data_IF_215849318690
#
_entry.id   IF_215849318690
#
_cell.length_a   1.000
_cell.length_b   1.000
_cell.length_c   1.000
_cell.angle_alpha   90.00
_cell.angle_beta   90.00
_cell.angle_gamma   90.00
#
_symmetry.space_group_name_H-M   'P 1'
#
loop_
_entity.id
_entity.type
_entity.pdbx_description
1 polymer ?
#
# COMPACT_ATOMS: atom_id res chain seq x y z
N UNK A 1 -2.95 -65.16 18.20
CA UNK A 1 -3.98 -65.01 18.94
C UNK A 1 -4.42 -63.54 19.33
N UNK A 2 -5.74 -63.27 19.29
CA UNK A 2 -6.04 -62.61 20.27
C UNK A 2 -5.70 -60.63 19.76
N UNK A 3 -6.62 -59.76 19.50
CA UNK A 3 -8.06 -58.78 19.30
C UNK A 3 -7.77 -57.76 18.75
N UNK A 4 -9.03 -58.08 18.05
CA UNK A 4 -9.42 -56.65 17.58
C UNK A 4 -10.07 -55.34 18.56
N UNK A 5 -9.68 -54.26 18.83
CA UNK A 5 -10.60 -53.36 19.70
C UNK A 5 -10.37 -52.07 18.80
N UNK A 6 -11.62 -51.55 17.73
CA UNK A 6 -11.95 -50.33 18.12
C UNK A 6 -12.32 -49.11 18.37
N UNK A 7 -11.77 -48.41 18.93
CA UNK A 7 -12.24 -46.85 19.54
C UNK A 7 -11.93 -45.40 18.76
N UNK A 8 -12.96 -44.88 18.02
CA UNK A 8 -12.95 -43.50 17.89
C UNK A 8 -12.06 -42.75 17.22
N UNK A 9 -11.97 -42.02 16.35
CA UNK A 9 -11.39 -40.81 15.55
C UNK A 9 -11.56 -39.46 16.88
N UNK A 10 -11.34 -38.85 17.58
CA UNK A 10 -11.68 -37.14 17.53
C UNK A 10 -10.45 -36.25 17.33
N UNK A 11 -10.76 -35.55 16.25
CA UNK A 11 -10.12 -34.49 15.94
C UNK A 11 -10.15 -33.34 16.69
N UNK A 12 -8.68 -33.07 17.96
CA UNK A 12 -8.73 -31.88 18.49
C UNK A 12 -7.85 -31.07 17.80
N UNK A 13 -8.70 -29.63 16.90
CA UNK A 13 -7.77 -28.54 16.40
C UNK A 13 -7.76 -27.63 17.47
N UNK A 14 -5.97 -27.63 17.80
CA UNK A 14 -6.03 -26.49 18.68
C UNK A 14 -6.06 -25.44 18.10
N UNK A 15 -7.32 -24.62 18.10
CA UNK A 15 -6.86 -22.92 17.68
C UNK A 15 -6.07 -22.03 19.28
N UNK A 16 -5.01 -22.17 18.97
CA UNK A 16 -4.29 -21.16 19.96
C UNK A 16 -4.75 -19.58 19.49
N UNK A 17 -6.09 -19.16 19.78
CA UNK A 17 -5.98 -17.76 19.75
C UNK A 17 -5.56 -16.93 21.08
N UNK A 18 -4.31 -16.00 20.69
CA UNK A 18 -4.04 -15.02 21.66
C UNK A 18 -4.70 -13.82 21.47
N UNK A 19 -5.53 -13.83 22.67
CA UNK A 19 -6.46 -12.68 22.72
C UNK A 19 -5.57 -11.42 23.81
N UNK A 20 -5.21 -10.67 22.57
CA UNK A 20 -4.31 -9.27 23.14
C UNK A 20 -6.09 -8.46 23.44
N UNK A 21 -6.25 -8.19 24.61
CA UNK A 21 -7.07 -6.65 24.93
C UNK A 21 -6.34 -5.97 25.38
N UNK A 22 -6.82 -5.13 24.74
CA UNK A 22 -6.19 -3.44 24.86
C UNK A 22 -7.47 -2.97 25.43
N UNK A 23 -7.17 -1.57 26.53
CA UNK A 23 -8.45 -1.33 26.94
C UNK A 23 -9.43 -0.27 26.16
N UNK A 24 -10.78 -0.18 26.11
CA UNK A 24 -11.79 0.69 26.08
C UNK A 24 -10.97 2.27 26.98
N UNK A 25 -11.16 3.29 25.90
CA UNK A 25 -11.15 4.47 26.03
C UNK A 25 -11.92 5.58 25.01
N UNK A 26 -13.26 5.15 24.78
CA UNK A 26 -13.95 6.05 23.41
C UNK A 26 -13.44 7.02 23.71
N UNK A 27 -13.48 7.81 21.80
CA UNK A 27 -14.27 8.33 20.99
C UNK A 27 -13.52 8.60 19.75
N UNK A 28 -14.74 8.17 18.93
CA UNK A 28 -14.86 8.46 17.63
C UNK A 28 -13.88 8.19 16.26
N UNK A 29 -13.81 6.27 16.21
CA UNK A 29 -14.26 6.32 14.64
C UNK A 29 -13.65 4.28 14.26
N UNK A 30 -14.85 4.20 14.35
CA UNK A 30 -14.28 2.90 13.38
C UNK A 30 -13.82 3.26 12.44
N UNK A 31 -12.00 2.84 11.72
CA UNK A 31 -11.66 3.71 10.51
C UNK A 31 -12.54 2.59 9.74
N UNK A 32 -13.08 2.64 8.68
CA UNK A 32 -14.19 1.48 8.25
C UNK A 32 -12.60 0.80 6.97
N UNK A 33 -12.68 -0.39 8.06
CA UNK A 33 -12.39 -1.77 6.96
C UNK A 33 -13.55 -1.06 6.01
N UNK A 34 -13.10 -1.24 4.66
CA UNK A 34 -13.76 -0.60 3.70
C UNK A 34 -14.57 -2.12 3.44
N UNK A 35 -15.78 -2.63 3.27
CA UNK A 35 -16.64 -3.04 3.12
C UNK A 35 -17.16 -2.96 1.87
N UNK A 36 -16.34 -2.65 0.85
CA UNK A 36 -16.95 -2.40 -0.63
C UNK A 36 -17.58 -3.29 -0.84
N UNK A 37 -19.21 -3.78 -1.57
CA UNK A 37 -19.30 -4.79 -2.25
C UNK A 37 -18.87 -4.77 -3.28
N UNK A 38 -18.32 -6.88 -3.49
CA UNK A 38 -17.54 -6.74 -4.57
C UNK A 38 -18.91 -6.62 -5.95
N UNK A 39 -18.34 -5.72 -7.17
CA UNK A 39 -18.50 -5.02 -8.52
C UNK A 39 -20.40 -6.11 -8.67
N UNK A 40 -20.36 -7.11 -8.57
CA UNK A 40 -21.03 -8.35 -8.78
C UNK A 40 -22.52 -8.54 -7.52
N UNK A 41 -22.18 -8.03 -6.46
CA UNK A 41 -23.08 -7.71 -5.33
C UNK A 41 -24.21 -7.00 -5.69
N UNK A 42 -25.85 -7.42 -5.17
CA UNK A 42 -26.69 -6.18 -5.05
C UNK A 42 -26.20 -5.08 -3.70
N UNK A 43 -26.36 -4.08 -3.93
CA UNK A 43 -26.00 -2.79 -3.22
C UNK A 43 -24.32 -2.41 -3.95
N UNK A 44 -23.64 -2.88 -4.88
CA UNK A 44 -22.23 -2.74 -5.54
C UNK A 44 -22.48 -1.15 -5.46
N UNK A 45 -21.30 -0.40 -5.16
CA UNK A 45 -20.84 1.11 -5.65
C UNK A 45 -20.81 0.99 -7.10
N UNK A 46 -20.85 1.22 -8.13
CA UNK A 46 -20.37 1.65 -9.66
C UNK A 46 -19.34 2.36 -9.23
N UNK A 47 -18.24 1.17 -9.44
CA UNK A 47 -17.02 2.42 -9.90
C UNK A 47 -17.32 3.17 -11.60
N UNK A 48 -16.52 4.38 -11.28
CA UNK A 48 -16.43 5.30 -12.83
C UNK A 48 -15.20 5.80 -12.96
N UNK A 49 -14.43 5.40 -14.12
CA UNK A 49 -13.01 5.76 -14.41
C UNK A 49 -13.39 7.54 -13.66
N UNK A 50 -13.16 8.35 -12.34
CA UNK A 50 -12.82 9.42 -12.65
C UNK A 50 -11.92 10.35 -12.95
N UNK A 51 -10.77 9.86 -13.50
CA UNK A 51 -9.51 10.95 -14.32
C UNK A 51 -8.70 9.52 -15.06
N UNK A 52 -7.92 9.79 -15.36
CA UNK A 52 -7.14 9.21 -16.45
C UNK A 52 -6.10 9.89 -17.14
N UNK A 53 -4.57 9.15 -17.48
CA UNK A 53 -3.93 9.66 -18.48
C UNK A 53 -4.62 9.28 -19.51
N UNK A 54 -4.31 10.39 -20.87
CA UNK A 54 -4.63 10.55 -22.12
C UNK A 54 -3.82 9.40 -23.00
N UNK A 55 -2.67 8.55 -22.51
CA UNK A 55 -1.90 7.63 -23.05
C UNK A 55 -1.42 6.15 -21.74
N UNK A 56 -0.75 5.47 -22.33
CA UNK A 56 -0.64 4.58 -21.13
C UNK A 56 0.85 4.25 -21.23
N UNK A 57 1.89 4.70 -22.31
CA UNK A 57 3.23 4.60 -21.64
C UNK A 57 3.45 5.99 -20.91
N UNK A 58 3.63 5.84 -19.52
CA UNK A 58 4.24 6.93 -18.48
C UNK A 58 5.38 7.03 -18.12
N UNK A 59 6.08 8.15 -17.99
CA UNK A 59 7.53 8.50 -17.35
C UNK A 59 7.28 8.67 -15.49
N UNK A 60 8.37 8.09 -15.00
CA UNK A 60 8.29 8.21 -13.43
C UNK A 60 10.22 8.94 -13.12
N UNK A 61 9.97 9.81 -12.32
CA UNK A 61 11.70 9.93 -11.68
C UNK A 61 11.52 10.41 -9.84
N UNK A 62 12.52 9.43 -9.74
CA UNK A 62 12.73 9.82 -8.45
C UNK A 62 13.07 10.68 -8.06
N UNK A 63 13.07 11.95 -7.22
CA UNK A 63 13.69 13.83 -7.01
C UNK A 63 14.52 13.14 -5.73
N UNK A 64 14.59 12.09 -4.77
CA UNK A 64 15.32 12.30 -3.40
C UNK A 64 15.21 10.69 -2.82
N UNK A 65 16.28 10.75 -2.19
CA UNK A 65 16.35 9.61 -1.24
C UNK A 65 15.82 9.96 -0.11
N UNK A 66 14.96 8.79 0.96
CA UNK A 66 14.53 9.11 2.21
C UNK A 66 15.32 9.41 3.09
N UNK A 67 15.07 9.85 4.31
CA UNK A 67 16.13 10.28 5.10
C UNK A 67 16.26 8.80 6.18
N UNK A 68 15.64 8.28 6.47
CA UNK A 68 15.35 7.09 7.17
C UNK A 68 15.69 5.44 6.40
N UNK A 69 16.23 5.65 5.15
CA UNK A 69 16.16 4.41 4.84
C UNK A 69 17.30 4.52 3.51
N UNK A 70 18.15 3.07 3.01
CA UNK A 70 19.32 3.51 2.27
C UNK A 70 18.60 3.56 0.71
N UNK A 71 18.66 4.58 0.43
CA UNK A 71 18.60 5.07 -0.73
C UNK A 71 18.55 4.26 -2.36
N UNK A 72 19.27 3.02 -2.18
CA UNK A 72 19.06 2.26 -3.60
C UNK A 72 17.82 1.33 -3.34
N UNK A 73 17.80 0.87 -1.92
CA UNK A 73 16.34 -0.19 -1.45
C UNK A 73 15.10 0.80 -1.73
N UNK A 74 15.21 2.09 -1.42
CA UNK A 74 14.10 2.69 -1.57
C UNK A 74 13.83 3.18 -3.38
N UNK A 75 14.80 3.14 -3.83
CA UNK A 75 14.58 3.47 -5.29
C UNK A 75 13.99 1.77 -5.81
N UNK A 76 14.79 0.52 -5.00
CA UNK A 76 14.25 -0.29 -5.63
C UNK A 76 12.44 -0.70 -5.42
N UNK A 77 12.39 -0.33 -4.20
CA UNK A 77 10.94 -0.34 -3.60
C UNK A 77 10.41 0.35 -4.83
N UNK A 78 10.50 1.28 -4.88
CA UNK A 78 9.58 2.38 -6.08
C UNK A 78 9.49 1.90 -7.16
N UNK A 79 10.89 1.11 -7.95
CA UNK A 79 10.70 0.93 -8.98
C UNK A 79 10.11 -0.69 -8.91
N UNK A 80 9.76 -1.38 -8.13
CA UNK A 80 9.09 -2.56 -7.84
C UNK A 80 7.78 -2.27 -7.99
N UNK A 81 7.20 -1.14 -7.18
CA UNK A 81 6.13 -0.95 -7.52
C UNK A 81 5.51 -0.40 -8.22
N UNK A 82 6.09 0.72 -9.30
CA UNK A 82 5.81 0.68 -10.84
C UNK A 82 5.83 -0.78 -12.00
N UNK A 83 6.56 -1.49 -11.24
CA UNK A 83 6.64 -2.87 -12.31
C UNK A 83 5.33 -3.57 -11.79
N UNK A 84 4.80 -3.53 -10.43
CA UNK A 84 3.51 -4.76 -10.15
C UNK A 84 2.45 -4.30 -11.01
N UNK A 85 2.47 -2.53 -11.25
CA UNK A 85 1.55 -2.08 -11.85
C UNK A 85 0.96 -2.19 -13.66
N UNK A 86 2.64 -2.44 -14.34
CA UNK A 86 3.01 -2.30 -15.51
C UNK A 86 2.50 -3.87 -15.82
N UNK A 87 2.61 -4.74 -14.36
CA UNK A 87 2.45 -6.58 -15.06
C UNK A 87 0.82 -6.56 -15.39
N UNK A 88 0.20 -5.82 -14.50
CA UNK A 88 -1.56 -6.35 -14.49
C UNK A 88 -2.22 -5.24 -15.20
N UNK A 89 -1.75 -3.62 -15.94
CA UNK A 89 -2.39 -3.17 -16.40
C UNK A 89 -1.87 -3.07 -17.83
N UNK A 90 -2.87 -2.23 -18.51
CA UNK A 90 -2.38 -1.46 -20.28
C UNK A 90 -0.97 -0.60 -20.23
N UNK A 91 -1.19 -0.06 -18.51
CA UNK A 91 0.09 0.85 -18.52
C UNK A 91 1.43 0.69 -18.13
N UNK A 92 2.70 1.18 -18.99
CA UNK A 92 3.87 0.91 -18.83
C UNK A 92 4.87 2.30 -18.24
N UNK A 93 5.52 1.82 -17.65
CA UNK A 93 6.70 2.66 -16.54
C UNK A 93 7.84 2.98 -17.02
N UNK A 94 8.44 4.29 -17.74
CA UNK A 94 9.83 4.48 -17.72
C UNK A 94 10.60 5.00 -16.74
N UNK A 95 11.20 4.62 -16.18
CA UNK A 95 12.32 6.03 -15.32
C UNK A 95 12.89 6.66 -15.93
N UNK A 96 12.85 7.90 -15.76
CA UNK A 96 13.41 9.36 -16.11
C UNK A 96 14.60 10.17 -15.19
N UNK A 97 15.41 10.76 -15.52
CA UNK A 97 15.81 11.35 -14.71
C UNK A 97 15.62 12.92 -14.89
N UNK A 98 15.79 13.48 -14.10
CA UNK A 98 14.82 15.09 -13.43
C UNK A 98 13.99 15.20 -13.28
N UNK A 99 13.12 16.68 -13.28
CA UNK A 99 11.78 17.05 -12.96
C UNK A 99 10.85 17.00 -14.85
N UNK A 100 11.19 16.50 -15.78
CA UNK A 100 10.21 16.16 -16.69
C UNK A 100 10.07 14.66 -16.50
N UNK A 101 8.83 14.21 -16.13
CA UNK A 101 8.55 13.01 -16.16
C UNK A 101 6.86 12.97 -16.20
N UNK A 102 5.93 12.14 -16.06
CA UNK A 102 5.19 12.38 -16.11
C UNK A 102 4.20 11.72 -14.43
N UNK A 103 5.22 11.15 -13.76
CA UNK A 103 5.25 11.56 -12.48
C UNK A 103 5.97 11.61 -11.54
N UNK A 104 6.04 12.66 -10.93
CA UNK A 104 7.45 12.48 -9.69
C UNK A 104 7.32 12.24 -8.56
N UNK A 105 8.27 11.32 -8.17
CA UNK A 105 8.18 10.68 -6.83
C UNK A 105 9.06 11.15 -5.64
N UNK A 106 8.84 11.99 -5.06
CA UNK A 106 9.43 12.47 -3.41
C UNK A 106 9.02 12.57 -2.27
N UNK A 107 10.67 12.35 -1.49
CA UNK A 107 10.04 12.30 0.03
C UNK A 107 10.09 13.95 0.71
N UNK A 108 9.18 14.32 1.22
CA UNK A 108 8.87 15.68 2.27
C UNK A 108 8.21 15.52 3.21
N UNK A 109 8.74 16.93 4.01
CA UNK A 109 8.04 17.05 5.42
C UNK A 109 7.18 18.12 5.53
N UNK A 110 7.09 18.66 4.44
CA UNK A 110 6.42 20.19 3.76
C UNK A 110 5.02 20.27 3.81
N UNK A 111 4.68 19.38 3.55
CA UNK A 111 3.10 18.84 3.16
C UNK A 111 1.97 19.19 4.37
N UNK A 112 1.16 19.69 4.90
CA UNK A 112 0.12 20.04 6.07
C UNK A 112 -0.51 18.53 6.19
N UNK A 113 -0.99 17.81 5.13
CA UNK A 113 -1.64 16.55 4.43
C UNK A 113 -1.20 15.27 5.61
N UNK A 114 0.30 15.53 5.42
CA UNK A 114 1.30 14.16 6.60
C UNK A 114 0.95 14.51 7.96
N UNK A 115 0.50 15.57 8.35
CA UNK A 115 0.26 15.86 10.01
C UNK A 115 1.62 15.60 10.87
N UNK A 116 1.41 14.62 11.91
CA UNK A 116 2.52 14.01 12.76
C UNK A 116 2.53 12.65 12.08
N UNK A 117 3.91 12.07 12.68
CA UNK A 117 4.50 10.87 12.44
C UNK A 117 3.53 10.17 13.02
N UNK A 118 3.51 8.59 12.11
CA UNK A 118 2.35 7.35 12.49
C UNK A 118 1.17 7.82 11.58
N UNK A 119 1.12 9.27 10.98
CA UNK A 119 -0.16 9.79 10.38
C UNK A 119 -0.72 9.31 8.70
N UNK A 120 -0.69 10.39 7.58
CA UNK A 120 -0.78 10.09 6.71
C UNK A 120 0.78 9.62 6.24
N UNK A 121 0.98 8.43 5.67
CA UNK A 121 2.29 8.51 4.84
C UNK A 121 2.99 8.41 3.36
N UNK A 122 1.62 9.20 2.73
CA UNK A 122 2.11 9.90 1.53
C UNK A 122 0.70 10.28 0.78
N UNK A 123 0.50 11.08 -0.37
CA UNK A 123 -0.54 11.42 -1.17
C UNK A 123 -0.01 11.44 -2.52
N UNK A 124 -1.09 11.60 -3.43
CA UNK A 124 -0.53 11.22 -5.07
C UNK A 124 -1.51 11.89 -5.38
N UNK A 125 -1.09 12.85 -6.70
CA UNK A 125 -2.25 13.61 -7.28
C UNK A 125 -3.39 12.91 -8.29
N UNK A 126 -4.35 13.33 -9.05
CA UNK A 126 -4.86 12.70 -9.85
C UNK A 126 -4.06 12.29 -11.32
N UNK A 127 -4.11 11.38 -12.69
CA UNK A 127 -3.27 12.36 -13.70
C UNK A 127 -3.75 13.09 -13.91
N UNK A 128 -4.67 14.39 -14.35
CA UNK A 128 -5.03 15.40 -14.77
C UNK A 128 -4.36 16.49 -14.37
N UNK A 129 -3.33 15.80 -12.66
CA UNK A 129 -2.85 16.68 -11.99
C UNK A 129 -1.25 16.87 -12.44
N UNK A 130 -1.21 15.74 -12.87
CA UNK A 130 0.92 15.03 -12.82
C UNK A 130 0.93 13.46 -12.12
N UNK A 131 -0.48 13.57 -11.48
CA UNK A 131 0.02 12.06 -10.87
C UNK A 131 1.01 12.07 -9.81
N UNK A 132 1.80 13.26 -9.30
CA UNK A 132 2.88 12.92 -8.42
C UNK A 132 2.53 12.38 -7.36
N UNK A 133 3.82 11.65 -6.24
CA UNK A 133 3.17 10.91 -5.30
C UNK A 133 4.70 12.04 -4.37
N UNK A 134 3.84 12.35 -3.25
CA UNK A 134 4.83 12.76 -1.89
C UNK A 134 4.27 12.01 -0.96
N UNK A 135 5.80 11.57 -0.69
CA UNK A 135 5.61 10.39 0.51
C UNK A 135 6.32 11.31 1.32
N UNK A 136 5.80 10.85 2.61
CA UNK A 136 6.21 11.73 4.33
C UNK A 136 7.75 11.60 4.74
N UNK A 137 8.76 12.15 5.01
CA UNK A 137 10.43 11.70 5.19
C UNK A 137 9.76 11.94 6.93
N UNK A 138 9.46 12.24 7.28
CA UNK A 138 9.21 12.24 8.74
C UNK A 138 8.96 10.42 9.56
N UNK A 139 8.21 9.73 8.54
CA UNK A 139 8.10 8.41 8.72
C UNK A 139 9.42 7.36 8.55
N UNK A 140 9.52 6.24 9.41
CA UNK A 140 9.97 5.39 9.53
C UNK A 140 9.87 4.38 8.53
N UNK A 141 10.46 4.41 7.56
CA UNK A 141 9.99 3.58 6.39
C UNK A 141 10.81 2.36 6.69
N UNK A 142 10.47 1.25 5.86
CA UNK A 142 10.55 0.05 6.14
C UNK A 142 10.87 -0.79 4.50
N UNK A 143 11.18 -1.98 4.14
CA UNK A 143 11.29 -2.22 2.87
C UNK A 143 10.97 -3.36 2.50
N UNK A 144 10.04 -4.07 2.13
CA UNK A 144 9.66 -5.21 1.39
C UNK A 144 9.42 -6.48 2.84
N UNK A 145 9.14 -6.00 3.95
CA UNK A 145 8.51 -6.66 4.74
C UNK A 145 6.81 -6.27 5.35
N UNK A 146 6.54 -6.19 4.28
CA UNK A 146 4.47 -5.74 4.84
C UNK A 146 3.85 -5.30 5.74
N UNK A 147 5.25 -4.49 6.61
CA UNK A 147 4.60 -3.76 8.13
C UNK A 147 4.03 -1.98 7.27
N UNK A 148 3.34 -1.35 8.10
CA UNK A 148 2.56 -0.65 8.01
C UNK A 148 3.15 0.63 7.53
N UNK A 149 4.68 0.34 7.66
CA UNK A 149 5.54 1.65 6.80
C UNK A 149 6.27 1.28 5.71
N UNK A 150 5.42 -0.04 5.23
CA UNK A 150 6.54 -0.68 3.70
C UNK A 150 6.39 -0.05 2.45
N UNK A 151 7.66 1.09 2.10
CA UNK A 151 7.67 1.60 1.33
C UNK A 151 6.79 0.74 0.10
N UNK A 152 7.37 -0.33 -0.43
CA UNK A 152 6.67 -1.36 -1.73
C UNK A 152 5.40 -1.10 -1.58
N UNK A 153 4.55 -1.34 -0.12
CA UNK A 153 3.61 -1.49 -0.09
C UNK A 153 2.52 0.00 -0.16
N UNK A 154 2.86 1.27 0.24
CA UNK A 154 2.79 2.33 0.14
C UNK A 154 2.58 3.06 -1.25
N UNK A 155 3.44 2.26 -2.25
CA UNK A 155 3.54 3.18 -3.60
C UNK A 155 2.72 2.31 -4.57
N UNK A 156 2.88 0.73 -4.28
CA UNK A 156 1.93 0.38 -4.98
C UNK A 156 0.62 0.34 -4.46
#
# INVERSE_FOLDING_TARGET
MKRLLVVIFLLFTAVITSSISAQDGNTDKNTPIDSYPLPAQPGAVRYTIADQWNRTDLTFSILNCPSTVDCNRAYEAVRAAFKAWDEVSSLTFTEVSGNNADILVQWTVNEEEFGQPGGTLGFAYYPSYGGDIFLDDAERWTIFDGGPTDLYVVVA
#
